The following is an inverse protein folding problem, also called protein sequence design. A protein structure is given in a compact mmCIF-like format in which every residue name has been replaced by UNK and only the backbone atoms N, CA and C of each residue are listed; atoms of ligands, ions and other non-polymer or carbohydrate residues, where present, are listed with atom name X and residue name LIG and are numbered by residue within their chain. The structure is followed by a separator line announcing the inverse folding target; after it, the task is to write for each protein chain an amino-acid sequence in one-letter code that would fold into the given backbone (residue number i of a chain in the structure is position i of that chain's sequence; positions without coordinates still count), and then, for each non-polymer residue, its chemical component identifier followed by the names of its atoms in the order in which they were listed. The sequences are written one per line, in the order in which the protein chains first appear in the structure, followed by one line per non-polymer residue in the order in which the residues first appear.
data_IF_762483512123
#
_entry.id   IF_762483512123
#
_cell.length_a   1.000
_cell.length_b   1.000
_cell.length_c   1.000
_cell.angle_alpha   90.00
_cell.angle_beta   90.00
_cell.angle_gamma   90.00
#
_symmetry.space_group_name_H-M   'P 1'
#
loop_
_entity.id
_entity.type
_entity.pdbx_description
1 polymer ?
#
# COMPACT_ATOMS: atom_id res chain seq x y z
N UNK A 1 -25.78 49.26 -32.82
CA UNK A 1 -26.86 47.78 -32.59
C UNK A 1 -25.63 46.99 -32.12
N UNK A 2 -25.96 45.53 -31.21
CA UNK A 2 -26.84 46.66 -29.93
C UNK A 2 -25.66 45.85 -28.74
N UNK A 3 -25.43 46.70 -27.28
CA UNK A 3 -24.77 47.09 -26.31
C UNK A 3 -25.74 45.87 -25.64
N UNK A 4 -25.57 44.69 -25.83
CA UNK A 4 -25.88 43.78 -24.86
C UNK A 4 -25.61 43.96 -23.25
N UNK A 5 -26.45 45.06 -22.41
CA UNK A 5 -26.65 44.76 -21.47
C UNK A 5 -27.14 43.46 -20.74
N UNK A 6 -25.50 43.54 -19.89
CA UNK A 6 -25.67 41.94 -19.12
C UNK A 6 -26.54 42.42 -17.66
N UNK A 7 -27.89 41.85 -17.65
CA UNK A 7 -29.03 42.37 -16.43
C UNK A 7 -27.61 42.07 -15.24
N UNK A 8 -27.91 43.21 -14.70
CA UNK A 8 -27.07 43.08 -13.01
C UNK A 8 -27.75 41.83 -12.08
N UNK A 9 -26.80 41.11 -12.39
CA UNK A 9 -27.52 39.57 -11.46
C UNK A 9 -27.08 39.67 -10.26
N UNK A 10 -27.82 40.35 -9.53
CA UNK A 10 -28.02 40.38 -8.01
C UNK A 10 -28.42 38.78 -7.19
N UNK A 11 -27.23 38.28 -6.36
CA UNK A 11 -27.47 37.31 -5.80
C UNK A 11 -25.91 36.40 -6.71
N UNK A 12 -25.85 35.09 -5.98
CA UNK A 12 -25.04 34.09 -6.06
C UNK A 12 -24.51 34.33 -7.53
N UNK A 13 -25.14 34.02 -8.40
CA UNK A 13 -24.61 33.99 -10.33
C UNK A 13 -23.75 35.22 -10.11
N UNK A 14 -24.39 36.29 -9.84
CA UNK A 14 -23.59 37.69 -9.85
C UNK A 14 -22.31 37.66 -9.39
N UNK A 15 -22.00 37.10 -8.35
CA UNK A 15 -20.85 37.24 -7.29
C UNK A 15 -19.73 35.82 -8.01
N UNK A 16 -20.23 34.99 -8.20
CA UNK A 16 -19.69 33.76 -8.88
C UNK A 16 -19.34 34.34 -10.57
N UNK A 17 -19.95 35.12 -10.90
CA UNK A 17 -18.67 35.72 -12.42
C UNK A 17 -18.54 36.09 -12.34
N UNK A 18 -18.37 37.46 -11.21
CA UNK A 18 -17.33 39.02 -10.77
C UNK A 18 -16.12 37.77 -10.45
N UNK A 19 -16.24 36.56 -9.67
CA UNK A 19 -15.04 36.07 -8.92
C UNK A 19 -14.65 35.14 -10.13
N UNK A 20 -15.07 34.75 -10.79
CA UNK A 20 -14.77 33.42 -11.99
C UNK A 20 -14.00 34.38 -12.71
N UNK A 21 -14.60 35.63 -13.14
CA UNK A 21 -13.89 36.43 -14.46
C UNK A 21 -12.52 37.22 -13.98
N UNK A 22 -12.65 37.46 -12.37
CA UNK A 22 -11.57 38.30 -12.08
C UNK A 22 -10.05 37.29 -11.49
N UNK A 23 -10.47 35.56 -11.44
CA UNK A 23 -9.74 34.82 -11.42
C UNK A 23 -9.31 34.13 -12.70
N UNK A 24 -9.72 34.38 -13.68
CA UNK A 24 -9.66 34.15 -15.34
C UNK A 24 -8.65 35.16 -15.58
N UNK A 25 -8.84 36.28 -15.43
CA UNK A 25 -7.87 37.69 -15.94
C UNK A 25 -6.45 37.25 -14.94
N UNK A 26 -6.93 36.41 -13.49
CA UNK A 26 -5.78 36.96 -12.47
C UNK A 26 -4.77 35.19 -13.19
N UNK A 27 -5.46 34.38 -13.90
CA UNK A 27 -4.41 33.14 -14.51
C UNK A 27 -3.79 33.74 -15.98
N UNK A 28 -4.69 34.23 -16.36
CA UNK A 28 -4.30 34.62 -17.80
C UNK A 28 -3.16 35.88 -17.61
N UNK A 29 -2.92 36.59 -16.68
CA UNK A 29 -1.51 37.38 -16.49
C UNK A 29 -1.15 36.88 -15.70
N UNK A 30 -0.80 35.49 -14.73
CA UNK A 30 -0.05 34.66 -14.01
C UNK A 30 0.88 33.97 -15.03
N UNK A 31 0.26 33.29 -15.97
CA UNK A 31 0.70 32.35 -17.51
C UNK A 31 1.69 33.83 -17.85
N UNK A 32 1.05 34.90 -18.50
CA UNK A 32 1.89 36.05 -18.64
C UNK A 32 2.83 35.82 -17.90
N UNK A 33 3.06 36.15 -16.68
CA UNK A 33 3.99 36.12 -15.92
C UNK A 33 4.98 35.21 -15.63
N UNK A 34 4.82 33.91 -15.99
CA UNK A 34 5.19 32.80 -16.62
C UNK A 34 6.32 32.93 -17.64
N UNK A 35 5.75 33.20 -18.43
CA UNK A 35 6.22 33.33 -19.49
C UNK A 35 7.77 34.31 -20.09
N UNK A 36 7.30 35.39 -19.00
CA UNK A 36 8.18 36.33 -18.90
C UNK A 36 9.28 35.92 -18.16
N UNK A 37 9.31 35.06 -17.41
CA UNK A 37 10.35 34.84 -15.85
C UNK A 37 10.51 33.01 -16.41
N UNK A 38 10.27 32.40 -17.56
CA UNK A 38 10.67 31.09 -18.41
C UNK A 38 12.00 30.77 -16.88
N UNK A 39 13.23 31.24 -17.47
CA UNK A 39 14.32 30.33 -16.23
C UNK A 39 14.00 30.04 -14.81
N UNK A 40 13.26 31.10 -14.03
CA UNK A 40 12.45 30.64 -12.81
C UNK A 40 11.68 29.80 -12.47
N UNK A 41 10.97 29.23 -13.65
CA UNK A 41 9.97 28.09 -13.44
C UNK A 41 10.55 27.29 -14.05
N UNK A 42 11.54 27.34 -15.13
CA UNK A 42 12.29 26.47 -15.58
C UNK A 42 12.90 25.45 -14.19
N UNK A 43 13.59 26.15 -13.48
CA UNK A 43 14.77 25.86 -11.86
C UNK A 43 13.46 25.01 -11.07
N UNK A 44 12.32 25.70 -10.78
CA UNK A 44 11.28 24.67 -10.12
C UNK A 44 11.07 23.69 -10.68
N UNK A 45 10.75 23.82 -12.10
CA UNK A 45 10.42 22.25 -12.94
C UNK A 45 11.29 21.18 -12.54
N UNK A 46 12.39 21.96 -12.44
CA UNK A 46 14.10 20.68 -11.89
C UNK A 46 13.49 20.46 -10.80
N UNK A 47 13.41 21.03 -10.08
CA UNK A 47 13.38 20.95 -8.67
C UNK A 47 12.28 20.08 -8.43
N UNK A 48 11.13 19.90 -8.91
CA UNK A 48 10.32 19.02 -8.99
C UNK A 48 11.01 17.60 -9.78
N UNK A 49 11.20 17.50 -10.67
CA UNK A 49 12.03 16.71 -11.05
C UNK A 49 12.71 15.88 -10.21
N UNK A 50 13.75 16.38 -9.75
CA UNK A 50 14.94 16.24 -8.32
C UNK A 50 14.28 15.32 -7.36
N UNK A 51 13.11 15.80 -6.48
CA UNK A 51 12.07 15.65 -5.75
C UNK A 51 11.75 14.00 -6.24
N UNK A 52 10.75 14.33 -7.64
CA UNK A 52 10.32 12.72 -7.64
C UNK A 52 11.25 11.99 -8.08
N UNK A 53 12.35 12.15 -8.47
CA UNK A 53 13.69 11.17 -8.32
C UNK A 53 13.72 10.82 -7.43
N UNK A 54 14.24 11.63 -6.43
CA UNK A 54 14.76 11.48 -4.88
C UNK A 54 13.56 10.42 -4.02
N UNK A 55 12.35 10.85 -4.24
CA UNK A 55 11.55 9.82 -3.97
C UNK A 55 11.66 8.76 -4.43
N UNK A 56 11.42 8.55 -5.81
CA UNK A 56 11.68 7.46 -6.35
C UNK A 56 12.55 6.29 -6.40
N UNK A 57 13.83 6.85 -5.85
CA UNK A 57 14.89 6.10 -5.51
C UNK A 57 14.64 5.45 -4.56
N UNK A 58 14.10 6.52 -3.11
CA UNK A 58 13.88 6.06 -1.79
C UNK A 58 12.57 5.20 -1.65
N UNK A 59 11.63 5.23 -2.54
CA UNK A 59 10.51 4.15 -2.48
C UNK A 59 10.38 2.63 -2.69
N UNK A 60 10.56 1.41 -1.25
CA UNK A 60 10.94 0.27 -1.16
C UNK A 60 10.16 -0.21 -2.04
N UNK A 61 10.10 -0.90 -3.33
CA UNK A 61 9.38 -1.88 -4.19
C UNK A 61 9.23 -2.95 -3.79
N UNK A 62 7.87 -3.65 -3.59
CA UNK A 62 7.21 -4.86 -3.38
C UNK A 62 6.36 -4.89 -4.36
N UNK A 63 7.00 -6.50 -4.78
CA UNK A 63 5.92 -7.32 -6.00
C UNK A 63 4.56 -7.37 -5.75
N UNK A 64 4.24 -7.63 -4.42
CA UNK A 64 2.85 -7.99 -4.07
C UNK A 64 2.66 -7.75 -3.06
N UNK A 65 1.61 -6.95 -2.35
CA UNK A 65 1.41 -7.47 -0.83
C UNK A 65 1.34 -8.76 -0.51
N UNK A 66 2.11 -8.90 0.64
CA UNK A 66 1.05 -10.26 1.04
C UNK A 66 -0.17 -10.58 1.53
N UNK A 67 -0.83 -10.71 0.95
CA UNK A 67 -3.13 -11.41 1.10
C UNK A 67 -2.45 -11.90 2.31
N UNK A 68 -3.35 -12.35 3.39
CA UNK A 68 -3.81 -12.95 4.28
C UNK A 68 -4.91 -14.01 3.45
N UNK A 69 -4.45 -14.98 3.27
CA UNK A 69 -5.24 -16.05 2.40
C UNK A 69 -5.52 -17.15 3.22
N UNK A 70 -6.28 -16.85 4.66
CA UNK A 70 -6.68 -17.91 5.64
C UNK A 70 -5.76 -18.94 6.00
N UNK A 71 -4.40 -18.88 5.22
CA UNK A 71 -3.45 -20.18 5.34
C UNK A 71 -2.37 -19.50 5.82
N UNK A 72 -1.38 -19.96 6.83
CA UNK A 72 0.22 -19.95 6.93
C UNK A 72 0.52 -21.26 7.24
N UNK A 73 2.34 -20.85 6.98
CA UNK A 73 3.25 -22.21 6.97
C UNK A 73 3.64 -21.98 8.42
N UNK A 74 4.13 -22.60 9.28
CA UNK A 74 4.96 -23.04 9.73
C UNK A 74 6.06 -23.84 10.08
N UNK A 75 7.31 -23.39 10.04
CA UNK A 75 8.19 -24.95 10.19
C UNK A 75 9.22 -25.24 11.11
N UNK A 76 9.23 -26.27 11.29
CA UNK A 76 9.95 -26.97 12.81
C UNK A 76 10.99 -27.60 12.19
N UNK A 77 12.10 -26.72 12.88
CA UNK A 77 12.87 -27.85 12.54
C UNK A 77 14.02 -27.94 14.03
N UNK A 78 14.17 -29.32 13.89
CA UNK A 78 14.85 -29.96 14.86
C UNK A 78 16.52 -30.68 14.58
N UNK A 79 17.36 -30.03 15.40
CA UNK A 79 18.81 -31.21 15.37
C UNK A 79 19.11 -32.04 14.12
N UNK A 80 20.31 -32.30 13.18
CA UNK A 80 19.87 -33.69 12.88
C UNK A 80 20.45 -34.90 13.75
N UNK A 81 19.86 -36.06 13.50
CA UNK A 81 19.86 -37.03 14.48
C UNK A 81 18.55 -37.01 15.41
N UNK A 82 17.91 -36.14 15.56
CA UNK A 82 16.23 -36.10 16.80
C UNK A 82 15.57 -37.43 16.11
N UNK A 83 14.80 -38.50 16.72
CA UNK A 83 14.04 -39.37 16.46
C UNK A 83 12.56 -38.78 16.45
N UNK A 84 11.91 -39.88 15.16
CA UNK A 84 10.73 -39.66 15.22
C UNK A 84 9.75 -38.82 15.86
N UNK A 85 9.77 -39.26 17.40
CA UNK A 85 8.94 -39.72 18.62
C UNK A 85 9.25 -38.30 19.22
N UNK A 86 10.40 -37.75 19.44
CA UNK A 86 11.20 -36.40 19.74
C UNK A 86 10.83 -34.98 19.05
N UNK A 87 10.53 -35.52 17.02
CA UNK A 87 9.88 -34.20 16.64
C UNK A 87 8.53 -34.87 16.47
N UNK A 88 7.92 -35.80 17.08
CA UNK A 88 6.45 -35.84 16.98
C UNK A 88 5.89 -35.08 18.29
N UNK A 89 6.56 -35.42 19.48
CA UNK A 89 6.12 -34.60 20.96
C UNK A 89 6.59 -32.98 20.66
N UNK A 90 7.02 -32.52 19.97
CA UNK A 90 7.37 -30.93 19.69
C UNK A 90 6.18 -30.77 18.61
N UNK A 91 5.72 -31.27 18.08
CA UNK A 91 4.55 -31.16 17.00
C UNK A 91 3.63 -31.23 17.74
N UNK A 92 3.22 -32.42 18.54
CA UNK A 92 1.74 -32.32 19.57
C UNK A 92 1.89 -30.86 20.57
N UNK A 93 2.87 -30.17 20.89
CA UNK A 93 2.75 -29.14 21.42
C UNK A 93 2.54 -28.13 20.55
N UNK A 94 3.07 -27.49 19.74
CA UNK A 94 2.43 -26.79 18.82
C UNK A 94 1.05 -26.46 18.10
N UNK A 95 0.70 -27.93 17.79
CA UNK A 95 -0.74 -28.19 17.58
C UNK A 95 -1.75 -27.75 18.95
N UNK A 96 -0.89 -28.13 19.99
CA UNK A 96 -2.26 -28.07 20.97
C UNK A 96 -2.17 -26.66 21.48
N UNK A 97 -0.79 -25.85 21.12
CA UNK A 97 -0.81 -24.45 21.45
C UNK A 97 -1.99 -23.23 20.49
N UNK A 98 -1.89 -23.90 19.17
CA UNK A 98 -2.96 -23.09 17.99
C UNK A 98 -4.38 -23.76 18.14
N UNK A 99 -4.48 -24.76 18.89
CA UNK A 99 -6.26 -25.68 19.06
C UNK A 99 -6.05 -25.20 20.56
N UNK A 100 -5.41 -24.20 21.35
CA UNK A 100 -6.05 -23.77 22.71
C UNK A 100 -6.00 -22.44 23.10
N UNK A 101 -4.62 -21.82 22.79
CA UNK A 101 -4.02 -20.36 22.75
C UNK A 101 -5.06 -19.63 21.46
N UNK A 102 -4.63 -19.91 20.42
CA UNK A 102 -5.69 -19.53 19.05
C UNK A 102 -6.66 -20.13 18.66
N UNK A 103 -7.56 -20.63 19.33
CA UNK A 103 -8.72 -21.31 18.86
C UNK A 103 -9.70 -20.10 17.86
N UNK A 104 -9.56 -18.87 18.73
CA UNK A 104 -10.75 -18.16 17.78
C UNK A 104 -10.08 -18.07 16.24
N UNK A 105 -8.75 -18.08 16.44
CA UNK A 105 -8.25 -17.63 14.64
C UNK A 105 -8.10 -18.78 13.93
N UNK A 106 -7.88 -20.55 14.42
CA UNK A 106 -7.38 -21.40 13.98
C UNK A 106 -8.61 -22.58 13.89
N UNK A 107 -8.87 -22.71 12.70
CA UNK A 107 -9.94 -24.02 12.52
C UNK A 107 -9.27 -24.90 12.24
N UNK A 108 -8.28 -25.60 12.07
CA UNK A 108 -7.62 -26.53 11.35
C UNK A 108 -6.13 -26.91 11.22
N UNK A 109 -5.27 -27.78 11.86
CA UNK A 109 -4.08 -27.72 12.07
C UNK A 109 -3.73 -28.92 11.05
N UNK A 110 -3.03 -28.86 9.91
CA UNK A 110 -2.87 -30.09 9.27
C UNK A 110 -0.86 -30.18 9.32
N UNK A 111 -0.35 -31.68 9.98
CA UNK A 111 0.83 -31.89 10.51
C UNK A 111 1.26 -32.90 9.45
N UNK A 112 2.33 -32.82 8.25
CA UNK A 112 3.06 -33.41 8.04
C UNK A 112 4.56 -33.96 8.35
N UNK A 113 5.22 -34.86 9.16
CA UNK A 113 6.15 -35.78 9.20
C UNK A 113 6.93 -35.96 7.89
N UNK A 114 8.44 -35.20 7.64
CA UNK A 114 8.84 -35.90 7.09
C UNK A 114 8.99 -35.33 5.45
N UNK A 115 8.00 -34.38 4.96
CA UNK A 115 8.15 -33.98 3.95
C UNK A 115 8.27 -32.73 3.94
N UNK A 116 9.69 -32.01 3.35
CA UNK A 116 10.12 -31.17 3.45
C UNK A 116 11.47 -30.90 2.40
N UNK A 117 11.67 -30.03 1.87
CA UNK A 117 13.58 -29.98 1.00
C UNK A 117 14.25 -30.54 2.19
N UNK A 118 14.22 -30.81 3.10
CA UNK A 118 15.71 -31.19 3.74
C UNK A 118 15.38 -32.16 4.97
N UNK A 119 14.95 -33.13 4.13
CA UNK A 119 14.73 -34.21 4.98
C UNK A 119 14.46 -34.86 6.44
N UNK A 120 14.09 -33.62 7.55
CA UNK A 120 14.40 -33.42 8.83
C UNK A 120 13.43 -31.82 9.05
N UNK A 121 13.03 -31.63 8.11
CA UNK A 121 12.52 -30.60 8.61
C UNK A 121 10.59 -30.87 8.22
N UNK A 122 9.79 -30.37 9.27
CA UNK A 122 8.52 -30.80 9.51
C UNK A 122 7.90 -29.07 9.06
N UNK A 123 6.81 -29.17 7.93
CA UNK A 123 6.53 -27.97 7.40
C UNK A 123 5.06 -28.44 7.67
N UNK A 124 4.58 -27.31 8.56
CA UNK A 124 3.05 -27.15 8.64
C UNK A 124 1.97 -26.53 7.78
N UNK A 125 0.55 -26.70 7.72
CA UNK A 125 -0.11 -25.67 7.45
C UNK A 125 -1.41 -25.44 7.88
N UNK A 126 -1.27 -24.28 9.07
CA UNK A 126 -2.61 -23.75 9.61
C UNK A 126 -3.43 -23.21 8.14
N UNK A 127 -4.63 -23.59 8.85
CA UNK A 127 -5.80 -22.90 8.23
C UNK A 127 -6.72 -21.91 9.08
N UNK A 128 -6.70 -20.75 9.06
CA UNK A 128 -7.10 -19.89 9.72
C UNK A 128 -9.20 -19.69 8.91
N UNK A 129 -9.56 -19.66 9.37
CA UNK A 129 -11.27 -19.09 8.77
C UNK A 129 -11.43 -17.35 8.53
N UNK A 130 -11.32 -16.95 7.17
CA UNK A 130 -11.40 -15.37 7.56
C UNK A 130 -12.68 -15.11 8.15
#
# INVERSE_FOLDING_TARGET
MAQGEQPERRGFFGWFNRHFNRNADRYERGVAGILRKGGRWLLLYLGIIGLMAFLFLRLPTSFLPLEDRGVFLTQVQLPAGATLEQTASVVAKVENYYLTEEKANVLSVFSTIGAGPAAMDKTWRVCLCG
#
